data_IF_152037888064
#
_entry.id   IF_152037888064
#
_cell.length_a   1.000
_cell.length_b   1.000
_cell.length_c   1.000
_cell.angle_alpha   90.00
_cell.angle_beta   90.00
_cell.angle_gamma   90.00
#
_symmetry.space_group_name_H-M   'P 1'
#
loop_
_entity.id
_entity.type
_entity.pdbx_description
1 polymer ?
#
# COMPACT_ATOMS: atom_id res chain seq x y z
N UNK A 1 -3.42 3.65 14.48
CA UNK A 1 -3.56 2.19 13.87
C UNK A 1 -4.18 1.54 15.23
N UNK A 2 -5.31 0.85 14.83
CA UNK A 2 -5.70 -0.78 15.47
C UNK A 2 -4.81 -1.90 15.14
N UNK A 3 -3.75 -2.20 15.41
CA UNK A 3 -3.56 -3.59 14.75
C UNK A 3 -4.38 -4.81 15.54
N UNK A 4 -5.37 -5.50 14.69
CA UNK A 4 -5.86 -6.58 15.29
C UNK A 4 -5.17 -8.19 15.60
N UNK A 5 -5.44 -8.97 15.87
CA UNK A 5 -4.82 -10.25 16.28
C UNK A 5 -5.63 -11.35 15.88
N UNK A 6 -6.81 -11.07 15.78
CA UNK A 6 -7.73 -11.35 14.70
C UNK A 6 -8.91 -10.39 14.35
N UNK A 7 -9.49 -10.79 12.70
CA UNK A 7 -10.33 -9.81 12.19
C UNK A 7 -11.86 -9.94 13.28
N UNK A 8 -11.97 -10.98 13.92
CA UNK A 8 -13.52 -10.89 14.98
C UNK A 8 -13.01 -9.76 15.93
N UNK A 9 -11.89 -9.05 16.10
CA UNK A 9 -11.79 -7.99 17.44
C UNK A 9 -11.45 -6.56 17.19
N UNK A 10 -12.41 -6.33 15.57
CA UNK A 10 -12.78 -4.63 14.97
C UNK A 10 -13.44 -4.24 15.62
N UNK A 11 -13.45 -3.33 16.51
CA UNK A 11 -14.34 -2.81 16.73
C UNK A 11 -14.96 -1.69 16.01
N UNK A 12 -16.65 -2.07 16.06
CA UNK A 12 -17.73 -1.65 15.45
C UNK A 12 -17.36 -0.19 15.28
N UNK A 13 -17.06 0.71 15.57
CA UNK A 13 -16.94 2.28 15.46
C UNK A 13 -15.76 2.19 14.62
N UNK A 14 -14.96 1.74 14.38
CA UNK A 14 -13.63 1.21 13.91
C UNK A 14 -13.79 1.38 12.17
N UNK A 15 -13.38 1.97 11.06
CA UNK A 15 -13.64 1.37 9.72
C UNK A 15 -12.19 0.40 9.49
N UNK A 16 -12.54 -1.25 9.39
CA UNK A 16 -11.43 -2.00 8.93
C UNK A 16 -11.33 -2.09 7.34
N UNK A 17 -9.73 -1.99 7.01
CA UNK A 17 -9.75 -2.63 5.98
C UNK A 17 -8.38 -3.58 5.92
N UNK A 18 -8.21 -4.52 4.83
CA UNK A 18 -7.26 -5.09 4.31
C UNK A 18 -7.23 -6.47 5.20
N UNK A 19 -8.12 -7.27 5.88
CA UNK A 19 -9.02 -8.00 6.53
C UNK A 19 -10.39 -8.81 5.54
N UNK A 20 -10.48 -10.40 5.83
CA UNK A 20 -11.42 -10.52 5.70
C UNK A 20 -12.82 -9.99 6.28
N UNK A 21 -13.56 -9.34 5.36
CA UNK A 21 -14.87 -8.99 6.04
C UNK A 21 -15.06 -7.46 6.01
N UNK A 22 -13.68 -6.73 6.28
CA UNK A 22 -13.45 -5.59 6.08
C UNK A 22 -14.36 -4.62 5.22
N UNK A 23 -14.17 -3.49 5.92
CA UNK A 23 -15.20 -2.78 4.94
C UNK A 23 -14.60 -2.39 3.53
N UNK A 24 -13.29 -2.12 3.81
CA UNK A 24 -12.82 -2.08 2.64
C UNK A 24 -11.33 -3.22 2.65
N UNK A 25 -11.64 -4.28 1.36
CA UNK A 25 -10.58 -5.71 1.01
C UNK A 25 -10.94 -5.73 -0.16
N UNK A 26 -9.92 -6.54 -0.59
CA UNK A 26 -10.33 -6.73 -1.89
C UNK A 26 -11.07 -7.37 -2.58
N UNK A 27 -11.50 -6.56 -3.90
CA UNK A 27 -13.01 -6.96 -4.45
C UNK A 27 -11.94 -7.54 -6.14
N UNK A 28 -12.46 -8.78 -6.49
CA UNK A 28 -12.46 -9.78 -7.67
C UNK A 28 -10.50 -9.54 -7.64
N UNK A 29 -10.09 -8.75 -8.52
CA UNK A 29 -8.55 -8.70 -9.01
C UNK A 29 -8.08 -7.47 -8.31
N UNK A 30 -8.55 -6.32 -7.38
CA UNK A 30 -8.44 -5.51 -6.78
C UNK A 30 -7.71 -6.05 -5.90
N UNK A 31 -6.31 -5.50 -5.13
CA UNK A 31 -6.22 -5.66 -3.76
C UNK A 31 -6.99 -4.38 -3.21
N UNK A 32 -6.39 -4.50 -1.79
CA UNK A 32 -7.36 -3.54 -0.79
C UNK A 32 -6.60 -2.11 -0.86
N UNK A 33 -5.53 -1.45 -1.02
CA UNK A 33 -4.98 -0.03 -1.87
C UNK A 33 -5.74 0.63 -3.02
N UNK A 34 -6.34 -0.51 -4.00
CA UNK A 34 -6.71 0.18 -5.41
C UNK A 34 -8.29 0.20 -4.92
N UNK A 35 -8.52 -0.48 -4.14
CA UNK A 35 -10.39 -0.15 -3.92
C UNK A 35 -10.27 0.28 -2.89
N UNK A 36 -9.01 1.15 -2.26
CA UNK A 36 -9.32 2.21 -1.22
C UNK A 36 -8.96 3.87 -2.49
N UNK A 37 -8.19 3.45 -3.05
CA UNK A 37 -8.40 4.70 -4.33
C UNK A 37 -9.32 5.20 -5.11
N UNK A 38 -9.47 3.58 -5.44
CA UNK A 38 -11.36 4.29 -6.08
C UNK A 38 -12.52 4.42 -5.48
N UNK A 39 -12.25 3.89 -4.41
CA UNK A 39 -13.67 4.21 -3.52
C UNK A 39 -13.56 5.52 -2.89
N UNK A 40 -12.40 6.13 -2.92
CA UNK A 40 -12.30 7.89 -2.34
C UNK A 40 -11.82 8.46 -3.59
N UNK A 41 -11.50 8.24 -4.85
CA UNK A 41 -11.58 9.02 -6.06
C UNK A 41 -10.19 9.73 -5.51
N UNK A 42 -8.99 8.89 -5.75
CA UNK A 42 -7.66 9.36 -5.35
C UNK A 42 -6.92 8.88 -6.45
N UNK A 43 -7.61 8.61 -7.59
CA UNK A 43 -6.65 7.90 -8.97
C UNK A 43 -5.93 8.97 -9.57
N UNK A 44 -4.51 9.55 -9.16
CA UNK A 44 -3.75 10.22 -9.64
C UNK A 44 -2.64 9.28 -10.05
N UNK A 45 -1.86 9.86 -11.56
CA UNK A 45 -0.82 9.03 -12.23
C UNK A 45 -0.02 8.66 -11.31
N UNK A 46 0.43 9.51 -10.03
CA UNK A 46 1.64 9.20 -9.40
C UNK A 46 0.81 8.13 -8.08
N UNK A 47 -0.20 7.91 -7.54
CA UNK A 47 -1.11 7.20 -7.21
C UNK A 47 -0.93 5.67 -8.16
N UNK A 48 -1.33 5.74 -8.85
CA UNK A 48 -1.78 4.33 -9.79
C UNK A 48 -0.11 3.30 -10.59
N UNK A 49 1.10 4.70 -10.41
CA UNK A 49 2.12 3.23 -10.03
C UNK A 49 2.55 3.27 -8.67
N UNK A 50 2.10 3.47 -8.00
CA UNK A 50 2.10 3.39 -6.28
C UNK A 50 1.36 2.01 -5.99
N UNK A 51 0.08 1.95 -6.64
CA UNK A 51 -0.93 1.02 -7.04
C UNK A 51 -0.50 -0.53 -7.58
N UNK A 52 -0.05 -0.16 -9.05
CA UNK A 52 0.66 -1.28 -9.29
C UNK A 52 2.05 -1.91 -8.52
N UNK A 53 2.28 -1.12 -8.05
CA UNK A 53 3.46 -1.79 -6.99
C UNK A 53 2.96 -2.36 -6.07
N UNK A 54 2.09 -1.86 -4.93
CA UNK A 54 1.53 -2.88 -4.08
C UNK A 54 0.56 -4.29 -4.40
N UNK A 55 0.09 -3.75 -5.45
CA UNK A 55 -0.64 -4.83 -6.45
C UNK A 55 -0.08 -6.31 -6.61
N UNK A 56 1.52 -6.18 -6.86
CA UNK A 56 2.37 -7.10 -7.75
C UNK A 56 3.58 -7.64 -6.22
N UNK A 57 3.21 -6.75 -5.33
CA UNK A 57 3.45 -7.25 -3.75
C UNK A 57 2.52 -8.32 -2.97
N UNK A 58 1.41 -7.68 -3.35
CA UNK A 58 0.28 -8.43 -2.77
C UNK A 58 0.02 -9.83 -3.35
N UNK A 59 -0.70 -9.26 -4.60
CA UNK A 59 -0.88 -10.86 -5.30
C UNK A 59 -0.11 -11.43 -6.45
N UNK A 60 0.80 -10.44 -6.53
CA UNK A 60 1.72 -11.18 -7.81
C UNK A 60 1.34 -10.00 -9.29
N UNK A 61 1.90 -10.51 -10.63
CA UNK A 61 1.16 -10.12 -11.83
C UNK A 61 2.24 -9.63 -12.60
N UNK A 62 1.59 -8.58 -13.42
CA UNK A 62 3.15 -7.71 -14.26
C UNK A 62 4.41 -7.27 -13.20
N UNK A 63 5.19 -7.50 -13.45
CA UNK A 63 6.20 -6.50 -12.50
C UNK A 63 6.31 -5.27 -12.48
N UNK A 64 6.16 -4.40 -11.87
CA UNK A 64 7.06 -2.89 -11.65
C UNK A 64 8.27 -3.00 -11.81
N UNK A 65 9.04 -2.00 -12.55
CA UNK A 65 10.09 -1.85 -12.27
C UNK A 65 11.21 -1.58 -10.99
N UNK A 66 10.23 -1.26 -10.31
CA UNK A 66 10.20 -1.08 -8.58
C UNK A 66 10.48 -1.68 -7.53
N UNK A 67 9.45 -2.71 -8.05
CA UNK A 67 9.02 -3.90 -7.47
C UNK A 67 10.26 -4.44 -6.51
N UNK A 68 11.28 -5.65 -7.05
CA UNK A 68 12.41 -6.26 -7.04
C UNK A 68 13.15 -5.36 -5.43
N UNK A 69 13.31 -3.99 -6.19
CA UNK A 69 14.10 -3.33 -4.91
C UNK A 69 13.33 -3.06 -3.30
N UNK A 70 12.44 -2.86 -3.61
CA UNK A 70 10.77 -2.37 -2.88
C UNK A 70 10.80 -3.42 -2.01
N UNK A 71 10.73 -4.68 -2.39
CA UNK A 71 10.33 -6.40 -1.47
C UNK A 71 11.54 -6.03 -0.92
N UNK A 72 13.04 -6.35 -1.32
CA UNK A 72 14.26 -6.58 -1.07
C UNK A 72 14.13 -5.33 0.33
N UNK A 73 13.86 -4.34 0.30
CA UNK A 73 14.10 -3.16 1.79
C UNK A 73 12.90 -4.00 2.77
N UNK A 74 11.77 -4.22 2.10
CA UNK A 74 10.69 -4.40 3.35
C UNK A 74 10.83 -6.16 3.56
N UNK A 75 11.48 -6.54 2.98
CA UNK A 75 12.03 -8.20 3.53
C UNK A 75 13.03 -7.62 4.84
N UNK A 76 14.23 -6.66 4.38
CA UNK A 76 15.10 -6.26 5.66
C UNK A 76 14.64 -5.62 6.55
N UNK A 77 13.59 -4.44 6.73
CA UNK A 77 12.77 -3.53 7.30
C UNK A 77 12.06 -4.66 8.31
N UNK A 78 11.43 -5.37 7.81
CA UNK A 78 10.14 -6.75 8.62
C UNK A 78 11.11 -7.39 9.47
N UNK A 79 12.55 -8.43 8.95
CA UNK A 79 13.67 -8.84 9.58
C UNK A 79 13.74 -7.75 11.00
N UNK A 80 13.97 -6.88 10.71
CA UNK A 80 15.24 -6.07 12.07
C UNK A 80 13.81 -5.04 12.64
N UNK A 81 12.44 -4.95 12.35
CA UNK A 81 11.42 -4.07 13.31
C UNK A 81 10.14 -5.24 13.40
N UNK A 82 10.23 -5.57 14.70
CA UNK A 82 8.72 -6.26 15.06
C UNK A 82 7.82 -5.42 15.69
N UNK A 83 7.50 -4.29 15.92
CA UNK A 83 6.99 -3.30 16.78
C UNK A 83 5.92 -3.18 14.86
N UNK A 84 5.04 -3.01 15.07
CA UNK A 84 4.04 -3.13 14.24
C UNK A 84 3.83 -1.49 14.02
N UNK A 85 3.87 -0.64 14.55
CA UNK A 85 3.64 1.05 14.42
C UNK A 85 5.07 1.46 14.24
N UNK A 86 6.76 0.91 14.39
CA UNK A 86 7.27 0.85 13.69
C UNK A 86 7.92 0.42 12.43
N UNK A 87 7.05 -0.13 12.37
CA UNK A 87 7.35 -1.33 10.95
C UNK A 87 6.75 0.19 9.88
N UNK A 88 5.00 -0.04 10.34
CA UNK A 88 4.27 1.26 9.41
C UNK A 88 5.04 2.30 9.15
N UNK A 89 5.68 3.35 10.54
CA UNK A 89 6.72 4.70 10.29
C UNK A 89 7.22 4.19 8.98
N UNK A 90 7.93 3.13 9.13
CA UNK A 90 9.68 2.75 8.35
C UNK A 90 9.00 2.82 6.66
N UNK A 91 7.99 1.97 6.96
CA UNK A 91 7.46 1.34 5.33
C UNK A 91 6.54 3.02 4.58
N UNK A 92 5.89 3.62 5.33
CA UNK A 92 5.52 5.17 5.07
C UNK A 92 6.28 6.04 4.54
N UNK A 93 7.21 5.94 4.91
CA UNK A 93 8.98 6.81 4.63
C UNK A 93 9.29 6.19 3.06
N UNK A 94 8.76 4.95 2.78
CA UNK A 94 9.10 4.88 1.65
C UNK A 94 8.25 5.19 0.63
N UNK A 95 6.75 4.70 0.98
CA UNK A 95 5.80 5.32 0.06
C UNK A 95 6.11 6.62 -0.75
N UNK A 96 6.16 7.51 0.58
CA UNK A 96 6.28 8.73 0.39
C UNK A 96 7.15 9.61 -0.48
N UNK A 97 8.76 8.28 -0.16
CA UNK A 97 9.60 8.79 -1.49
C UNK A 97 9.11 8.22 -2.77
N UNK A 98 8.75 7.50 -2.80
CA UNK A 98 8.07 7.32 -3.97
C UNK A 98 6.85 7.93 -4.86
N UNK A 99 5.84 8.06 -4.04
CA UNK A 99 4.80 9.26 -4.18
C UNK A 99 5.64 10.49 -4.97
N UNK A 100 6.39 10.90 -3.69
CA UNK A 100 7.25 12.75 -4.21
C UNK A 100 8.09 12.35 -5.62
N UNK A 101 8.57 10.71 -5.90
CA UNK A 101 9.50 11.10 -6.93
C UNK A 101 8.45 10.84 -8.16
N UNK A 102 7.67 9.55 -8.45
CA UNK A 102 6.49 9.89 -9.52
C UNK A 102 5.43 11.25 -9.30
N UNK A 103 5.45 11.82 -8.38
CA UNK A 103 4.49 13.18 -8.51
C UNK A 103 5.60 14.17 -9.38
N UNK A 104 7.31 14.11 -8.86
CA UNK A 104 7.90 15.16 -10.04
C UNK A 104 8.10 14.52 -11.93
N UNK A 105 8.06 13.32 -11.42
CA UNK A 105 8.24 12.75 -13.19
C UNK A 105 6.73 13.44 -14.08
N UNK A 106 5.59 13.30 -13.17
CA UNK A 106 4.55 14.14 -13.74
C UNK A 106 4.74 15.21 -14.23
N UNK A 107 5.36 16.05 -13.54
CA UNK A 107 5.29 17.77 -14.16
C UNK A 107 6.24 17.87 -14.90
N UNK A 108 7.26 17.00 -15.22
CA UNK A 108 8.12 17.45 -16.05
C UNK A 108 7.66 16.45 -17.52
N UNK A 109 6.95 15.93 -17.80
CA UNK A 109 6.16 15.97 -18.86
C UNK A 109 5.09 16.62 -19.73
N UNK A 110 5.14 17.53 -18.92
CA UNK A 110 4.06 18.72 -19.20
C UNK A 110 4.82 19.65 -19.53
N UNK A 111 6.35 20.09 -19.48
CA UNK A 111 6.71 21.44 -19.98
C UNK A 111 7.60 21.03 -22.05
#
# INVERSE_FOLDING_TARGET
FIWLETPSECPEEALGFDFDGAAFSHINHWVTFEVLLHSFNLETPALKKIAEIVHYLDIGGIEPPEASGIETVFEGIHENITDDDQLLVASNAIFNGLLSSFNKNSSVLND
#
